data_IF_898366904920
#
_entry.id   IF_898366904920
#
_cell.length_a   1.000
_cell.length_b   1.000
_cell.length_c   1.000
_cell.angle_alpha   90.00
_cell.angle_beta   90.00
_cell.angle_gamma   90.00
#
_symmetry.space_group_name_H-M   'P 1'
#
loop_
_entity.id
_entity.type
_entity.pdbx_description
1 polymer ?
#
# COMPACT_ATOMS: atom_id res chain seq x y z
N UNK A 1 1.61 -0.05 14.61
CA UNK A 1 0.92 1.15 13.80
C UNK A 1 0.96 0.79 12.45
N UNK A 2 0.33 2.03 11.51
CA UNK A 2 0.64 1.46 10.00
C UNK A 2 2.02 2.15 9.89
N UNK A 3 2.99 2.52 11.12
CA UNK A 3 4.81 3.03 10.67
C UNK A 3 5.06 1.71 11.15
N UNK A 4 4.79 1.14 11.80
CA UNK A 4 5.40 -0.11 11.97
C UNK A 4 4.81 -1.39 10.96
N UNK A 5 4.05 -1.38 10.50
CA UNK A 5 3.35 -2.17 9.04
C UNK A 5 4.45 -1.67 7.77
N UNK A 6 4.73 -0.40 7.91
CA UNK A 6 5.75 0.15 6.72
C UNK A 6 7.05 -0.07 7.12
N UNK A 7 7.61 -0.31 8.00
CA UNK A 7 8.94 -0.17 8.48
C UNK A 7 9.25 -2.30 7.74
N UNK A 8 8.19 -3.09 8.19
CA UNK A 8 8.29 -4.27 8.27
C UNK A 8 8.16 -4.78 6.43
N UNK A 9 8.88 -5.78 5.89
CA UNK A 9 8.16 -6.73 4.71
C UNK A 9 8.25 -8.27 4.87
N UNK A 10 8.07 -8.30 5.88
CA UNK A 10 7.83 -10.13 6.34
C UNK A 10 5.90 -10.12 6.46
N UNK A 11 5.23 -9.30 6.86
CA UNK A 11 3.84 -9.47 6.36
C UNK A 11 3.55 -9.12 4.78
N UNK A 12 3.71 -10.03 3.63
CA UNK A 12 2.71 -8.71 2.67
C UNK A 12 1.41 -8.18 3.33
N UNK A 13 1.06 -6.83 2.38
CA UNK A 13 0.39 -6.05 2.40
C UNK A 13 -0.13 -5.48 1.73
N UNK A 14 -1.57 -4.49 1.66
CA UNK A 14 -2.15 -3.84 0.22
C UNK A 14 -3.40 -3.36 0.35
N UNK A 15 -4.32 -2.91 -0.61
CA UNK A 15 -5.70 -2.26 -0.17
C UNK A 15 -6.54 -2.63 -1.51
N UNK A 16 -7.62 -2.37 -2.15
CA UNK A 16 -8.28 -2.65 -2.92
C UNK A 16 -7.87 -1.87 -4.18
N UNK A 17 -7.79 -1.70 -5.02
CA UNK A 17 -7.46 -1.27 -6.50
C UNK A 17 -8.84 0.03 -6.92
N UNK A 18 -8.16 0.94 -7.15
CA UNK A 18 -8.56 2.21 -7.14
C UNK A 18 -9.81 2.89 -6.15
N UNK A 19 -9.26 1.94 -4.92
CA UNK A 19 -9.84 2.72 -3.63
C UNK A 19 -9.16 4.23 -3.38
N UNK A 20 -9.98 4.88 -2.57
CA UNK A 20 -9.71 6.36 -1.96
C UNK A 20 -7.96 5.58 -1.13
N UNK A 21 -8.01 4.74 -0.28
CA UNK A 21 -6.77 4.04 0.18
C UNK A 21 -5.24 4.15 -0.63
N UNK A 22 -5.56 3.38 -2.32
CA UNK A 22 -5.05 3.20 -2.83
C UNK A 22 -4.23 4.64 -3.50
N UNK A 23 -5.22 5.13 -3.99
CA UNK A 23 -4.75 6.87 -4.35
C UNK A 23 -3.72 7.37 -3.71
N UNK A 24 -4.98 7.73 -2.12
CA UNK A 24 -3.92 8.37 -1.24
C UNK A 24 -2.91 7.91 -1.12
N UNK A 25 -2.25 6.89 -0.60
CA UNK A 25 -0.70 6.03 -0.86
C UNK A 25 -0.20 6.09 -2.08
N UNK A 26 -0.51 6.25 -2.96
CA UNK A 26 0.17 6.37 -4.30
C UNK A 26 -0.04 7.76 -4.42
N UNK A 27 -0.33 8.71 -3.87
CA UNK A 27 -0.07 10.08 -4.32
C UNK A 27 0.81 10.28 -3.35
N UNK A 28 0.66 10.26 -1.98
CA UNK A 28 2.03 10.46 -0.71
C UNK A 28 3.15 9.58 -1.49
N UNK A 29 3.02 8.32 -1.34
CA UNK A 29 4.41 7.70 -1.95
C UNK A 29 5.23 8.17 -3.32
N UNK A 30 4.55 8.95 -4.31
CA UNK A 30 5.15 9.31 -5.44
C UNK A 30 5.54 10.67 -5.20
N UNK A 31 5.34 11.60 -4.05
CA UNK A 31 5.36 13.10 -3.63
C UNK A 31 7.09 12.95 -3.50
N UNK A 32 7.82 13.75 -4.00
CA UNK A 32 8.94 14.00 -3.74
C UNK A 32 8.81 15.09 -2.39
N UNK A 33 7.78 15.48 -2.14
CA UNK A 33 7.91 16.74 -0.95
C UNK A 33 7.38 15.77 0.39
N UNK A 34 7.06 14.38 0.44
CA UNK A 34 6.16 14.27 1.66
C UNK A 34 7.74 13.45 2.27
N UNK A 35 7.62 14.04 3.69
CA UNK A 35 8.54 13.75 4.41
C UNK A 35 8.30 12.81 5.27
N UNK A 36 7.19 12.27 5.16
CA UNK A 36 6.98 10.73 6.23
C UNK A 36 7.37 9.61 5.32
N UNK A 37 8.43 8.89 5.52
CA UNK A 37 9.26 7.89 4.67
C UNK A 37 7.89 6.65 4.73
N UNK A 38 6.88 6.43 5.52
CA UNK A 38 5.92 5.38 5.93
C UNK A 38 5.27 5.26 4.37
N UNK A 39 4.87 6.29 3.63
CA UNK A 39 3.76 6.74 2.77
C UNK A 39 4.84 5.61 1.27
N UNK A 40 5.91 6.18 1.60
CA UNK A 40 7.27 5.68 0.46
C UNK A 40 7.03 4.21 0.37
N UNK A 41 7.46 3.55 1.57
CA UNK A 41 7.47 2.64 1.81
C UNK A 41 6.20 1.41 1.60
N UNK A 42 5.13 2.27 1.86
CA UNK A 42 3.84 1.54 2.19
C UNK A 42 3.82 1.43 0.30
N UNK A 43 3.96 2.53 -0.25
CA UNK A 43 3.58 2.26 -1.97
C UNK A 43 4.44 1.12 -2.42
N UNK A 44 5.67 1.24 -2.34
CA UNK A 44 6.48 0.04 -2.52
C UNK A 44 6.12 -1.15 -2.73
N UNK A 45 5.14 -1.76 -1.36
CA UNK A 45 4.64 -2.92 -1.17
C UNK A 45 3.16 -3.02 -1.58
N UNK A 46 2.47 -2.05 -1.51
CA UNK A 46 1.33 -1.96 -2.69
C UNK A 46 1.36 -1.96 -4.11
N UNK A 47 2.86 -1.22 -4.64
CA UNK A 47 2.84 -1.25 -6.27
C UNK A 47 3.95 -2.27 -6.72
N UNK A 48 4.18 -3.36 -5.66
CA UNK A 48 4.69 -4.31 -6.18
C UNK A 48 4.28 -5.06 -7.27
N UNK A 49 5.02 -5.52 -8.15
CA UNK A 49 4.84 -6.34 -9.26
C UNK A 49 3.52 -5.92 -10.07
N UNK A 50 3.15 -4.15 -10.02
CA UNK A 50 2.75 -3.46 -10.49
C UNK A 50 1.15 -3.14 -9.82
N UNK A 51 1.08 -3.71 -8.78
CA UNK A 51 -0.23 -3.74 -7.73
C UNK A 51 -0.83 -5.15 -7.89
N UNK A 52 -0.23 -5.98 -8.65
CA UNK A 52 -1.41 -7.50 -8.91
C UNK A 52 -1.38 -8.37 -8.17
N UNK A 53 -0.09 -8.39 -6.63
CA UNK A 53 -0.11 -9.36 -5.68
C UNK A 53 -0.28 -9.26 -4.89
N UNK A 54 -0.17 -7.85 -4.31
CA UNK A 54 -1.19 -7.18 -2.65
C UNK A 54 -1.88 -6.81 -2.42
N UNK A 55 -2.59 -6.15 -3.76
CA UNK A 55 -3.41 -5.85 -3.63
C UNK A 55 -4.30 -6.78 -4.37
N UNK A 56 -6.09 -5.84 -3.81
CA UNK A 56 -7.49 -6.90 -4.76
C UNK A 56 -8.56 -6.36 -5.44
N UNK A 57 -8.76 -6.94 -5.78
CA UNK A 57 -10.21 -6.12 -6.73
C UNK A 57 -11.66 -5.66 -5.39
N UNK A 58 -11.65 -6.59 -4.52
CA UNK A 58 -12.74 -6.26 -3.77
C UNK A 58 -12.60 -6.43 -2.35
N UNK A 59 -12.72 -5.47 -1.24
CA UNK A 59 -12.40 -5.50 0.11
C UNK A 59 -12.87 -7.12 0.76
N UNK A 60 -14.24 -7.37 0.47
CA UNK A 60 -14.12 -8.85 0.78
C UNK A 60 -13.31 -10.15 0.49
N UNK A 61 -12.17 -9.96 -0.56
CA UNK A 61 -11.49 -10.74 -0.88
C UNK A 61 -10.35 -10.67 0.05
N UNK A 62 -10.00 -9.38 0.57
CA UNK A 62 -8.58 -8.85 1.51
C UNK A 62 -9.41 -9.95 2.72
N UNK A 63 -10.55 -9.70 3.01
CA UNK A 63 -10.81 -9.77 4.91
C UNK A 63 -10.43 -11.20 4.71
N UNK A 64 -10.34 -12.29 3.57
CA UNK A 64 -10.38 -13.44 3.31
C UNK A 64 -9.29 -13.99 3.21
N UNK A 65 -8.32 -13.10 2.88
CA UNK A 65 -6.88 -13.59 2.43
C UNK A 65 -5.78 -13.84 4.15
#
# INVERSE_FOLDING_TARGET
SLQDLAKQTDLPYGTVLDSAVYDQVRSKGMNPFERDPMYSQMWRMINRTGGAENNVEESKEGIRK
#
